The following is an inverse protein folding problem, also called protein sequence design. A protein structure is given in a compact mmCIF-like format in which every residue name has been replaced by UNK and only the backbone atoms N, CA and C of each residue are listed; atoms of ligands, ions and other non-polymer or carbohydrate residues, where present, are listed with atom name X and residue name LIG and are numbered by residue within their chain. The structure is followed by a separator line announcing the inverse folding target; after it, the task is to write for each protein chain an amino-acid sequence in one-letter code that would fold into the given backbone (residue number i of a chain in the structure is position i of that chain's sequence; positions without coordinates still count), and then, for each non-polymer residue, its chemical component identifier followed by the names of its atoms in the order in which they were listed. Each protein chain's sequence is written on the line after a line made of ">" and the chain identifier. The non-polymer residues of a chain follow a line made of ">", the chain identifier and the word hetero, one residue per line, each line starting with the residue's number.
data_IF_507486105657
#
_entry.id   IF_507486105657
#
_cell.length_a   1.000
_cell.length_b   1.000
_cell.length_c   1.000
_cell.angle_alpha   90.00
_cell.angle_beta   90.00
_cell.angle_gamma   90.00
#
_symmetry.space_group_name_H-M   'P 1'
#
loop_
_entity.id
_entity.type
_entity.pdbx_description
1 polymer ?
#
# COMPACT_ATOMS: atom_id res chain seq x y z
N UNK A 1 8.84 29.86 -37.70
CA UNK A 1 9.11 28.90 -36.39
C UNK A 1 7.87 28.70 -36.13
N UNK A 2 7.46 27.51 -34.64
CA UNK A 2 6.83 27.05 -34.57
C UNK A 2 6.98 28.45 -32.88
N UNK A 3 5.75 29.40 -32.99
CA UNK A 3 5.74 29.64 -31.62
C UNK A 3 5.85 28.97 -30.12
N UNK A 4 6.75 29.02 -29.87
CA UNK A 4 7.15 27.97 -27.89
C UNK A 4 6.06 28.84 -26.94
N UNK A 5 4.49 28.12 -26.37
CA UNK A 5 3.92 28.98 -25.89
C UNK A 5 4.75 28.31 -24.38
N UNK A 6 5.12 29.12 -23.22
CA UNK A 6 5.58 29.19 -22.51
C UNK A 6 4.31 29.35 -21.45
N UNK A 7 3.96 28.39 -20.37
CA UNK A 7 2.58 28.44 -19.34
C UNK A 7 3.30 28.17 -17.72
N UNK A 8 2.95 29.04 -16.95
CA UNK A 8 3.74 29.41 -15.75
C UNK A 8 3.01 27.35 -14.98
N UNK A 9 3.83 26.83 -14.28
CA UNK A 9 3.58 25.58 -13.25
C UNK A 9 2.72 25.82 -12.10
N UNK A 10 1.24 25.43 -12.78
CA UNK A 10 0.18 25.71 -11.86
C UNK A 10 -0.84 24.56 -11.79
N UNK A 11 -1.90 24.44 -10.60
CA UNK A 11 -2.91 23.53 -10.57
C UNK A 11 -3.73 23.19 -12.32
N UNK A 12 -3.91 24.69 -12.78
CA UNK A 12 -4.85 24.75 -13.81
C UNK A 12 -4.24 24.25 -15.24
N UNK A 13 -2.62 24.58 -14.75
CA UNK A 13 -1.81 24.41 -16.50
C UNK A 13 -1.04 22.58 -16.21
N UNK A 14 -1.51 22.29 -15.06
CA UNK A 14 -1.03 20.95 -14.82
C UNK A 14 -1.72 19.67 -15.89
N UNK A 15 -3.22 20.37 -16.13
CA UNK A 15 -4.16 19.55 -16.94
C UNK A 15 -3.45 19.58 -18.55
N UNK A 16 -2.97 20.33 -19.15
CA UNK A 16 -2.03 20.65 -20.43
C UNK A 16 -0.23 20.36 -20.31
N UNK A 17 -0.25 19.93 -19.40
CA UNK A 17 1.04 19.20 -19.14
C UNK A 17 1.30 17.95 -19.39
N UNK A 18 2.37 17.40 -20.46
CA UNK A 18 2.24 15.85 -20.46
C UNK A 18 1.11 14.75 -21.34
N UNK A 19 0.44 16.02 -21.42
CA UNK A 19 -1.18 15.13 -22.38
C UNK A 19 -2.18 14.86 -20.99
N UNK A 20 -1.82 15.68 -20.20
CA UNK A 20 -2.57 15.43 -18.87
C UNK A 20 -2.26 14.29 -18.25
N UNK A 21 -1.29 14.16 -18.20
CA UNK A 21 -0.80 12.74 -17.78
C UNK A 21 -0.96 12.96 -15.90
N UNK A 22 -0.61 13.91 -15.67
CA UNK A 22 -0.75 14.46 -14.15
C UNK A 22 -2.76 14.16 -13.60
N UNK A 23 -2.61 15.22 -14.35
CA UNK A 23 -4.36 15.52 -14.30
C UNK A 23 -5.27 13.83 -14.06
N UNK A 24 -4.81 13.38 -14.82
CA UNK A 24 -5.51 11.87 -15.01
C UNK A 24 -4.90 10.58 -14.08
N UNK A 25 -3.70 11.17 -13.56
CA UNK A 25 -3.17 10.09 -12.37
C UNK A 25 -3.81 10.91 -10.74
N UNK A 26 -4.03 11.85 -10.89
CA UNK A 26 -4.60 12.55 -9.63
C UNK A 26 -6.07 12.08 -9.39
N UNK A 27 -7.04 11.98 -10.97
CA UNK A 27 -8.23 12.05 -10.79
C UNK A 27 -8.62 10.10 -10.82
N UNK A 28 -7.15 9.48 -10.86
CA UNK A 28 -7.41 7.78 -10.84
C UNK A 28 -7.20 7.49 -9.52
N UNK A 29 -6.08 8.25 -8.55
CA UNK A 29 -5.98 8.10 -7.58
C UNK A 29 -7.29 8.55 -6.54
N UNK A 30 -8.29 9.49 -7.00
CA UNK A 30 -9.69 10.05 -5.97
C UNK A 30 -10.47 9.22 -6.23
N UNK A 31 -10.59 8.68 -7.53
CA UNK A 31 -11.57 7.27 -7.97
C UNK A 31 -11.51 5.82 -6.65
N UNK A 32 -9.81 5.78 -6.90
CA UNK A 32 -9.78 4.56 -6.48
C UNK A 32 -10.00 4.65 -4.87
N UNK A 33 -10.13 6.04 -4.60
CA UNK A 33 -10.80 6.52 -2.81
C UNK A 33 -11.81 6.44 -2.11
N UNK A 34 -12.44 6.72 -3.66
CA UNK A 34 -14.15 6.76 -3.77
C UNK A 34 -14.68 5.06 -3.87
N UNK A 35 -14.34 4.69 -4.54
CA UNK A 35 -14.50 3.00 -4.62
C UNK A 35 -14.41 2.56 -3.41
N UNK A 36 -12.88 2.65 -2.84
CA UNK A 36 -13.42 2.23 -1.77
C UNK A 36 -13.76 2.66 -0.18
N UNK A 37 -14.13 4.04 -0.20
CA UNK A 37 -15.33 4.32 0.79
C UNK A 37 -16.63 3.49 0.81
N UNK A 38 -17.09 3.49 -0.92
CA UNK A 38 -18.22 2.15 -0.99
C UNK A 38 -18.25 1.11 -0.87
N UNK A 39 -16.79 0.43 -0.91
CA UNK A 39 -16.51 -0.65 -0.62
C UNK A 39 -16.59 -0.86 1.24
N UNK A 40 -15.93 0.04 1.81
CA UNK A 40 -16.22 -0.20 3.34
C UNK A 40 -16.33 0.89 4.26
N UNK A 41 -17.82 1.57 4.22
CA UNK A 41 -18.54 2.00 4.66
C UNK A 41 -18.42 2.39 6.32
N UNK A 42 -17.98 1.30 6.64
CA UNK A 42 -17.42 1.13 8.67
C UNK A 42 -16.14 1.35 8.53
N UNK A 43 -15.68 1.42 7.82
CA UNK A 43 -14.02 1.59 8.24
C UNK A 43 -13.49 2.96 8.22
N UNK A 44 -13.42 3.33 9.94
CA UNK A 44 -13.01 5.02 10.08
C UNK A 44 -11.25 5.30 9.90
N UNK A 45 -10.85 3.98 9.31
CA UNK A 45 -9.55 4.76 9.08
C UNK A 45 -9.83 5.91 7.87
N UNK A 46 -8.13 6.66 7.85
CA UNK A 46 -8.12 7.45 6.87
C UNK A 46 -7.62 7.03 5.83
N UNK A 47 -8.39 7.38 4.56
CA UNK A 47 -7.88 7.64 2.92
C UNK A 47 -7.04 8.15 2.60
N UNK A 48 -6.13 8.51 2.30
CA UNK A 48 -5.23 9.62 1.98
C UNK A 48 -4.20 9.67 0.50
N UNK A 49 -4.67 10.57 -0.64
CA UNK A 49 -3.69 11.00 -1.63
C UNK A 49 -2.72 12.08 -1.27
N UNK A 50 -1.47 11.54 -1.56
CA UNK A 50 -0.54 12.49 -1.47
C UNK A 50 0.22 13.00 -3.57
N UNK A 51 0.46 14.26 -3.70
CA UNK A 51 0.93 14.79 -4.45
C UNK A 51 2.44 15.13 -4.06
N UNK A 52 3.45 14.70 -4.59
CA UNK A 52 4.92 14.99 -4.62
C UNK A 52 5.57 15.79 -5.54
N UNK A 53 6.04 16.97 -5.74
CA UNK A 53 6.98 17.34 -6.76
C UNK A 53 8.09 17.49 -5.99
N UNK A 54 9.32 17.04 -7.27
CA UNK A 54 10.69 17.26 -6.85
C UNK A 54 10.93 17.82 -7.99
N UNK A 55 12.20 19.22 -7.43
CA UNK A 55 13.20 19.77 -8.59
C UNK A 55 14.43 19.69 -8.08
N UNK A 56 15.17 19.38 -9.58
CA UNK A 56 16.50 19.33 -8.87
C UNK A 56 17.12 20.38 -10.03
N UNK A 57 17.93 21.77 -9.71
CA UNK A 57 18.04 22.82 -10.08
C UNK A 57 19.55 22.29 -11.50
N UNK A 58 19.16 22.78 -12.58
CA UNK A 58 19.94 22.78 -13.46
C UNK A 58 21.21 23.70 -13.60
N UNK A 59 22.40 23.48 -13.36
CA UNK A 59 23.43 24.77 -12.77
C UNK A 59 23.88 25.29 -13.88
N UNK A 60 24.48 26.10 -14.18
CA UNK A 60 25.17 26.92 -15.65
C UNK A 60 26.58 26.92 -15.46
N UNK A 61 27.46 27.28 -16.25
CA UNK A 61 28.83 27.41 -16.31
C UNK A 61 28.91 28.12 -15.28
N UNK A 62 28.30 29.36 -14.93
CA UNK A 62 28.93 30.36 -13.96
C UNK A 62 28.12 30.01 -12.86
N UNK A 63 27.56 28.93 -12.12
CA UNK A 63 27.15 29.08 -11.02
C UNK A 63 25.68 29.53 -10.97
N UNK A 64 24.92 29.81 -11.50
CA UNK A 64 23.95 30.38 -12.07
C UNK A 64 22.59 29.18 -11.88
N UNK A 65 21.53 29.56 -11.85
CA UNK A 65 20.41 28.44 -12.30
C UNK A 65 19.98 28.65 -13.49
N UNK A 66 20.52 27.81 -14.51
CA UNK A 66 19.42 27.83 -15.76
C UNK A 66 18.11 27.03 -16.02
N UNK A 67 17.70 25.94 -15.15
CA UNK A 67 16.77 25.29 -15.17
C UNK A 67 16.33 24.52 -14.13
N UNK A 68 15.30 23.33 -14.56
CA UNK A 68 14.90 22.38 -13.18
C UNK A 68 14.57 21.75 -14.02
N UNK A 69 14.76 20.20 -13.40
CA UNK A 69 14.31 18.96 -13.52
C UNK A 69 13.31 18.71 -12.78
N UNK A 70 12.15 18.99 -13.08
CA UNK A 70 10.68 18.52 -11.97
C UNK A 70 10.42 16.86 -12.70
N UNK A 71 9.97 16.68 -11.44
CA UNK A 71 9.16 15.32 -11.20
C UNK A 71 7.98 14.97 -10.45
N UNK A 72 6.79 14.79 -11.06
CA UNK A 72 5.85 14.47 -10.16
C UNK A 72 4.71 13.09 -9.89
N UNK A 73 4.79 12.94 -8.25
CA UNK A 73 4.55 11.66 -7.87
C UNK A 73 3.35 11.78 -7.20
N UNK A 74 2.09 10.93 -7.67
CA UNK A 74 1.36 10.98 -6.96
C UNK A 74 0.81 9.08 -6.47
N UNK A 75 0.42 9.60 -4.76
CA UNK A 75 0.21 8.24 -4.47
C UNK A 75 -0.93 7.90 -3.65
N UNK A 76 -1.55 7.45 -3.41
CA UNK A 76 -2.77 6.91 -2.38
C UNK A 76 -1.92 6.15 -1.64
N UNK A 77 -2.96 5.90 -0.11
CA UNK A 77 -3.15 5.70 0.94
C UNK A 77 -4.37 4.79 1.28
N UNK A 78 -4.40 3.41 1.16
CA UNK A 78 -5.75 3.24 1.43
C UNK A 78 -5.76 1.80 3.00
N UNK A 79 -6.72 1.69 3.81
CA UNK A 79 -6.52 1.09 4.91
C UNK A 79 -6.17 -0.68 4.11
N UNK A 80 -5.20 -1.65 5.06
CA UNK A 80 -4.69 -2.60 4.59
C UNK A 80 -6.43 -3.63 4.81
N UNK A 81 -6.19 -4.31 4.04
CA UNK A 81 -6.56 -5.94 4.13
C UNK A 81 -5.92 -6.80 5.53
N UNK A 82 -6.36 -7.20 6.77
CA UNK A 82 -5.51 -7.44 7.56
C UNK A 82 -6.54 -8.57 8.34
N UNK A 83 -6.23 -9.75 8.28
CA UNK A 83 -6.69 -11.12 8.77
C UNK A 83 -6.06 -10.73 10.64
N UNK A 84 -6.79 -11.02 11.48
CA UNK A 84 -6.46 -11.21 12.96
C UNK A 84 -5.01 -11.96 12.98
N UNK A 85 -4.30 -11.27 14.09
CA UNK A 85 -3.26 -12.07 14.36
C UNK A 85 -3.56 -13.14 14.58
N UNK A 86 -2.47 -14.70 14.00
CA UNK A 86 -2.46 -15.86 14.55
C UNK A 86 -0.98 -16.14 15.22
N UNK A 87 -1.11 -17.16 16.54
CA UNK A 87 0.18 -17.50 17.10
C UNK A 87 0.53 -18.42 16.32
N UNK A 88 2.02 -18.12 16.05
CA UNK A 88 2.58 -19.83 15.59
C UNK A 88 4.08 -20.13 16.29
N UNK A 89 4.27 -21.44 16.21
CA UNK A 89 5.46 -21.73 16.68
C UNK A 89 6.39 -22.59 15.35
N UNK A 90 7.79 -21.53 16.20
CA UNK A 90 9.04 -21.86 15.26
C UNK A 90 9.48 -23.02 15.25
N UNK A 91 10.28 -24.25 14.64
CA UNK A 91 10.53 -25.48 14.11
C UNK A 91 11.78 -24.89 13.42
N UNK A 92 12.61 -26.34 13.68
CA UNK A 92 13.90 -26.06 12.61
C UNK A 92 13.21 -26.63 11.29
N UNK A 93 12.08 -26.78 10.97
CA UNK A 93 11.49 -26.78 9.50
C UNK A 93 10.64 -26.09 9.17
N UNK A 94 10.35 -24.99 9.70
CA UNK A 94 8.79 -23.91 9.45
C UNK A 94 8.30 -23.24 10.64
N UNK A 95 6.86 -23.04 10.29
CA UNK A 95 6.10 -22.75 11.61
C UNK A 95 4.80 -23.78 12.16
N UNK A 96 4.62 -23.70 12.97
CA UNK A 96 3.40 -24.79 13.07
C UNK A 96 2.12 -23.72 13.85
N UNK A 97 0.72 -23.91 13.32
CA UNK A 97 -0.23 -23.28 13.92
C UNK A 97 -0.96 -24.50 14.51
N UNK A 98 -1.64 -24.01 15.18
CA UNK A 98 -3.37 -24.49 15.95
C UNK A 98 -4.20 -24.29 14.95
N UNK A 99 -4.62 -25.43 14.96
CA UNK A 99 -6.28 -25.71 13.96
C UNK A 99 -7.11 -25.19 14.49
N UNK A 100 -7.61 -25.70 15.61
CA UNK A 100 -8.46 -25.43 16.69
C UNK A 100 -8.86 -24.03 17.53
N UNK A 101 -7.46 -23.54 17.99
CA UNK A 101 -7.17 -22.33 18.28
C UNK A 101 -5.79 -21.42 17.97
N UNK A 102 -6.29 -20.64 16.49
CA UNK A 102 -5.46 -20.23 15.81
C UNK A 102 -4.64 -18.86 16.22
N UNK A 103 -5.38 -18.21 17.69
CA UNK A 103 -5.02 -17.45 18.39
C UNK A 103 -3.93 -17.87 20.23
N UNK A 104 -4.33 -19.15 20.01
CA UNK A 104 -3.26 -19.99 21.33
C UNK A 104 -2.72 -21.35 21.12
N UNK A 105 -1.61 -21.05 20.31
CA UNK A 105 -0.72 -22.21 19.50
C UNK A 105 -0.75 -23.50 21.15
N UNK A 106 -0.69 -23.06 22.26
CA UNK A 106 -0.49 -23.70 23.52
C UNK A 106 -1.28 -24.90 24.18
N UNK A 107 -2.99 -24.15 23.45
CA UNK A 107 -3.87 -25.08 24.20
C UNK A 107 -4.02 -25.83 23.18
N UNK A 108 -4.65 -26.69 24.09
CA UNK A 108 -4.69 -28.36 23.79
C UNK A 108 -5.50 -28.20 22.98
N UNK A 109 -5.63 -29.36 21.77
CA UNK A 109 -6.71 -29.25 20.59
C UNK A 109 -7.82 -30.13 21.47
N UNK A 110 -9.33 -29.69 21.04
CA UNK A 110 -10.42 -30.45 21.49
C UNK A 110 -10.78 -31.47 21.00
N UNK A 111 -10.18 -31.92 19.83
CA UNK A 111 -10.00 -33.39 19.34
C UNK A 111 -9.29 -34.08 19.70
N UNK A 112 -9.25 -35.46 20.07
CA UNK A 112 -8.20 -36.61 20.76
C UNK A 112 -7.22 -36.86 19.45
N UNK A 113 -5.70 -36.66 19.65
CA UNK A 113 -5.17 -36.86 18.83
C UNK A 113 -5.25 -38.33 18.43
N UNK A 114 -5.32 -38.69 17.11
CA UNK A 114 -5.26 -40.47 16.66
C UNK A 114 -4.25 -40.85 16.98
N UNK A 115 -3.49 -41.12 17.89
CA UNK A 115 -2.37 -41.38 18.61
C UNK A 115 -2.26 -41.89 20.12
N UNK A 116 -3.57 -41.49 20.50
CA UNK A 116 -4.21 -42.21 21.84
C UNK A 116 -5.02 -43.69 21.74
N UNK A 117 -5.15 -44.36 20.61
CA UNK A 117 -5.44 -46.03 21.18
C UNK A 117 -4.25 -46.50 20.44
N UNK A 118 -3.42 -47.04 21.73
CA UNK A 118 -2.74 -47.86 21.87
C UNK A 118 -2.02 -48.14 22.87
N UNK A 119 -2.79 -48.81 23.98
CA UNK A 119 -2.27 -49.31 25.33
C UNK A 119 -2.72 -49.28 26.44
N UNK A 120 -3.97 -50.40 26.30
CA UNK A 120 -4.29 -51.05 27.27
C UNK A 120 -4.65 -52.97 27.06
N UNK A 121 -4.17 -53.75 27.83
CA UNK A 121 -5.21 -54.96 28.29
C UNK A 121 -4.16 -55.63 26.98
N UNK A 122 -3.10 -56.55 27.61
CA UNK A 122 -3.07 -58.04 27.66
C UNK A 122 -2.12 -58.43 29.60
N UNK A 123 -3.03 -59.28 30.04
CA UNK A 123 -2.22 -59.58 31.11
C UNK A 123 -1.50 -60.72 31.04
#
# INVERSE_FOLDING_TARGET
>A
MPRIQELPLNFANLATMDNGKVDKLLKFHLQRIATDLLARPGDDSSRKVTIEFSFKPIMGSEGECEGVKAEIEAKSKIPVYRTKTYEMRVVNNGMLFNQDFPDAIDQPSLLPSEDEETEDHAN
#
